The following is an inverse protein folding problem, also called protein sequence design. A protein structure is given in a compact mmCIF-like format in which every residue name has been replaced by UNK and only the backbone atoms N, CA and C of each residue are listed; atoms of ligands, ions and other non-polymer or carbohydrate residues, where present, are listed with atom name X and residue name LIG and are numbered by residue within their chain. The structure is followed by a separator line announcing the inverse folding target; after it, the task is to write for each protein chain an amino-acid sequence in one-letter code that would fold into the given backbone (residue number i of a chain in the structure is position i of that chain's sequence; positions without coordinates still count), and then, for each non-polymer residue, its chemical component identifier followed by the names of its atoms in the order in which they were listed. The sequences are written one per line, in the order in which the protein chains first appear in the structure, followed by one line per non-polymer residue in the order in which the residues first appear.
data_IF_748585240973
#
_entry.id   IF_748585240973
#
_cell.length_a   1.000
_cell.length_b   1.000
_cell.length_c   1.000
_cell.angle_alpha   90.00
_cell.angle_beta   90.00
_cell.angle_gamma   90.00
#
_symmetry.space_group_name_H-M   'P 1'
#
loop_
_entity.id
_entity.type
_entity.pdbx_description
1 polymer ?
#
# COMPACT_ATOMS: atom_id res chain seq x y z
N UNK A 1 23.56 -17.41 5.58
CA UNK A 1 23.22 -16.06 4.51
C UNK A 1 21.53 -15.95 4.56
N UNK A 2 21.25 -15.31 5.67
CA UNK A 2 20.20 -15.45 6.80
C UNK A 2 19.25 -14.05 6.79
N UNK A 3 18.33 -14.18 6.39
CA UNK A 3 17.12 -13.05 6.41
C UNK A 3 16.90 -12.68 5.27
N UNK A 4 16.06 -12.54 4.52
CA UNK A 4 15.66 -12.05 2.96
C UNK A 4 14.49 -11.12 4.56
N UNK A 5 14.81 -10.22 4.85
CA UNK A 5 13.92 -9.18 5.52
C UNK A 5 12.53 -9.13 5.97
N UNK A 6 12.24 -10.24 6.15
CA UNK A 6 10.66 -10.39 6.06
C UNK A 6 9.63 -8.96 6.06
N UNK A 7 8.98 -8.53 4.93
CA UNK A 7 8.67 -7.35 4.86
C UNK A 7 7.48 -7.50 5.94
N UNK A 8 7.69 -8.47 6.87
CA UNK A 8 6.67 -8.48 8.31
C UNK A 8 7.16 -7.22 9.50
N UNK A 9 8.62 -7.08 9.15
CA UNK A 9 9.40 -6.67 10.52
C UNK A 9 9.78 -5.09 10.22
N UNK A 10 9.12 -4.33 9.25
CA UNK A 10 9.61 -3.37 9.15
C UNK A 10 7.74 -2.68 9.56
N UNK A 11 6.72 -3.28 10.45
CA UNK A 11 5.52 -3.00 10.74
C UNK A 11 5.45 -2.47 12.56
N UNK A 12 6.68 -1.89 12.65
CA UNK A 12 6.54 -1.17 13.71
C UNK A 12 5.79 -0.38 13.78
N UNK A 13 4.92 -0.04 14.70
CA UNK A 13 4.07 1.03 15.16
C UNK A 13 2.86 1.60 13.68
N UNK A 14 1.72 -0.03 14.11
CA UNK A 14 0.49 0.37 13.73
C UNK A 14 0.34 1.46 12.84
N UNK A 15 0.63 1.26 11.58
CA UNK A 15 -0.14 1.62 10.15
C UNK A 15 -1.44 1.19 9.88
N UNK A 16 -2.45 2.64 10.24
CA UNK A 16 -3.96 2.20 9.63
C UNK A 16 -3.65 2.17 8.96
N UNK A 17 -4.67 1.56 7.96
CA UNK A 17 -4.75 1.39 6.32
C UNK A 17 -4.92 2.46 5.38
N UNK A 18 -5.17 3.64 6.39
CA UNK A 18 -5.03 4.91 5.85
C UNK A 18 -3.59 5.24 5.50
N UNK A 19 -2.62 5.15 6.57
CA UNK A 19 -1.30 5.36 6.13
C UNK A 19 -0.64 4.58 5.35
N UNK A 20 -0.57 3.17 5.42
CA UNK A 20 -0.26 2.23 4.15
C UNK A 20 -0.97 2.92 2.96
N UNK A 21 -2.32 3.35 2.63
CA UNK A 21 -2.62 3.72 0.94
C UNK A 21 -1.71 5.06 0.81
N UNK A 22 -1.59 5.74 1.78
CA UNK A 22 -0.73 7.68 1.93
C UNK A 22 0.72 6.76 1.34
N UNK A 23 0.95 5.46 1.66
CA UNK A 23 2.55 5.50 1.32
C UNK A 23 2.49 4.59 0.21
N UNK A 24 1.70 3.48 -0.15
CA UNK A 24 1.55 3.13 -1.72
C UNK A 24 1.29 4.19 -2.96
N UNK A 25 0.35 5.40 -2.61
CA UNK A 25 0.13 6.05 -3.35
C UNK A 25 1.71 7.33 -3.80
N UNK A 26 2.01 7.33 -3.02
CA UNK A 26 3.51 8.40 -2.85
C UNK A 26 4.64 7.24 -3.51
N UNK A 27 4.73 6.17 -3.49
CA UNK A 27 4.83 4.97 -4.85
C UNK A 27 4.53 5.59 -5.73
N UNK A 28 3.64 4.85 -6.25
CA UNK A 28 3.19 5.25 -7.28
C UNK A 28 3.24 6.11 -7.98
N UNK A 29 2.94 7.23 -7.25
CA UNK A 29 3.49 8.75 -7.90
C UNK A 29 4.74 9.49 -8.65
N UNK A 30 5.85 8.49 -7.94
CA UNK A 30 7.18 8.32 -7.84
C UNK A 30 7.52 7.24 -8.92
N UNK A 31 6.85 6.15 -9.41
CA UNK A 31 6.81 5.23 -10.75
C UNK A 31 6.32 6.10 -11.53
N UNK A 32 5.45 6.91 -11.49
CA UNK A 32 4.30 7.35 -12.77
C UNK A 32 5.54 8.10 -13.13
N UNK A 33 5.78 9.43 -12.23
CA UNK A 33 6.96 10.24 -12.69
C UNK A 33 8.50 9.34 -13.60
N UNK A 34 8.86 8.83 -12.90
CA UNK A 34 9.78 7.59 -14.00
C UNK A 34 9.41 7.08 -15.24
N UNK A 35 8.13 6.66 -15.31
CA UNK A 35 7.65 6.13 -16.56
C UNK A 35 7.79 5.13 -16.42
N UNK A 36 7.84 4.26 -15.50
CA UNK A 36 8.19 3.04 -15.19
C UNK A 36 6.96 2.37 -15.21
N UNK A 37 6.42 1.59 -16.02
CA UNK A 37 5.29 0.42 -16.37
C UNK A 37 5.02 -0.86 -16.83
N UNK A 38 5.93 -1.20 -15.62
CA UNK A 38 5.98 -2.67 -15.05
C UNK A 38 4.52 -3.59 -14.58
N UNK A 39 4.26 -4.41 -14.57
CA UNK A 39 3.50 -4.84 -14.15
C UNK A 39 3.14 -5.16 -12.38
N UNK A 40 4.39 -4.68 -12.03
CA UNK A 40 4.57 -4.11 -10.73
C UNK A 40 3.99 -2.86 -9.98
N UNK A 41 3.69 -2.70 -11.04
CA UNK A 41 2.96 -0.80 -10.65
C UNK A 41 1.26 -1.51 -11.06
N UNK A 42 1.16 -2.09 -11.38
CA UNK A 42 -0.19 -2.89 -11.44
C UNK A 42 -0.76 -3.40 -10.45
N UNK A 43 0.14 -3.89 -9.68
CA UNK A 43 -0.21 -4.69 -8.36
C UNK A 43 -0.41 -3.89 -7.61
N UNK A 44 0.97 -2.26 -7.10
CA UNK A 44 0.32 -1.16 -6.06
C UNK A 44 -0.60 -0.81 -6.45
N UNK A 45 -1.48 -0.66 -7.71
CA UNK A 45 -2.76 -0.06 -7.86
C UNK A 45 -3.82 -1.23 -7.29
N UNK A 46 -3.43 -2.33 -8.04
CA UNK A 46 -4.81 -2.97 -7.28
C UNK A 46 -4.76 -3.17 -5.15
N UNK A 47 -3.46 -2.99 -5.10
CA UNK A 47 -3.61 -3.05 -3.83
C UNK A 47 -3.94 -1.97 -3.20
N UNK A 48 -3.70 -0.36 -3.75
CA UNK A 48 -4.27 0.70 -3.30
C UNK A 48 -5.76 0.72 -3.28
N UNK A 49 -6.26 0.17 -4.55
CA UNK A 49 -7.71 -0.28 -4.88
C UNK A 49 -8.63 -1.33 -2.91
N UNK A 50 -7.52 -2.54 -3.00
CA UNK A 50 -8.07 -3.11 -2.10
C UNK A 50 -8.17 -2.06 -0.68
N UNK A 51 -7.37 -1.82 -0.42
CA UNK A 51 -6.92 -0.54 0.69
C UNK A 51 -7.99 0.54 0.83
N UNK A 52 -8.52 1.02 -0.15
CA UNK A 52 -9.90 2.13 -0.40
C UNK A 52 -10.89 1.42 -0.06
N UNK A 53 -11.04 0.05 -0.28
CA UNK A 53 -12.62 -0.56 -0.28
C UNK A 53 -12.43 -0.92 1.26
N UNK A 54 -11.42 -1.38 1.81
CA UNK A 54 -11.30 -1.78 3.14
C UNK A 54 -11.45 -0.34 3.95
N UNK A 55 -10.56 0.58 3.90
CA UNK A 55 -11.16 2.17 4.58
C UNK A 55 -12.50 2.53 4.31
N UNK A 56 -12.99 1.98 3.33
CA UNK A 56 -15.04 2.56 3.14
C UNK A 56 -15.63 1.96 3.99
N UNK A 57 -15.22 0.23 3.79
CA UNK A 57 -16.03 -0.81 4.53
C UNK A 57 -15.62 -0.40 5.82
N UNK A 58 -14.68 -0.11 6.43
CA UNK A 58 -14.39 -0.04 8.20
C UNK A 58 -15.33 1.30 8.32
N UNK A 59 -15.89 2.51 7.61
CA UNK A 59 -16.62 3.39 7.96
C UNK A 59 -17.58 3.40 8.05
N UNK A 60 -18.24 2.36 7.25
CA UNK A 60 -19.68 1.73 7.27
C UNK A 60 -20.12 1.10 8.54
N UNK A 61 -19.32 0.30 9.40
CA UNK A 61 -19.31 -0.46 10.60
C UNK A 61 -19.23 0.41 11.77
N UNK A 62 -18.89 1.67 11.60
CA UNK A 62 -19.02 3.15 12.70
C UNK A 62 -20.16 3.98 12.42
N UNK A 63 -21.13 3.39 11.79
CA UNK A 63 -22.33 4.09 11.67
C UNK A 63 -23.49 3.70 12.41
#
# INVERSE_FOLDING_TARGET
MDSIIGFHEQMEFGETPEKQLARYRACLNAFEQMQYSDNYILQIKEDISKLEKLIASRSEVNS
#
